data_IF_592279787266
#
_entry.id   IF_592279787266
#
_cell.length_a   1.000
_cell.length_b   1.000
_cell.length_c   1.000
_cell.angle_alpha   90.00
_cell.angle_beta   90.00
_cell.angle_gamma   90.00
#
_symmetry.space_group_name_H-M   'P 1'
#
loop_
_entity.id
_entity.type
_entity.pdbx_description
1 polymer ?
#
# COMPACT_ATOMS: atom_id res chain seq x y z
N UNK A 1 -1.26 -17.60 15.16
CA UNK A 1 -1.72 -18.51 14.34
C UNK A 1 -0.49 -19.57 13.45
N UNK A 2 -1.34 -20.32 13.17
CA UNK A 2 -0.22 -21.37 12.34
C UNK A 2 -0.93 -22.19 11.17
N UNK A 3 -1.04 -21.17 9.85
CA UNK A 3 -1.60 -21.96 9.01
C UNK A 3 -0.07 -22.44 8.00
N UNK A 4 -0.56 -23.23 7.45
CA UNK A 4 0.22 -23.95 5.92
C UNK A 4 0.23 -22.79 4.73
N UNK A 5 1.09 -22.74 4.25
CA UNK A 5 0.94 -22.06 3.20
C UNK A 5 0.00 -22.14 1.81
N UNK A 6 -0.55 -23.42 1.99
CA UNK A 6 -1.70 -23.43 1.41
C UNK A 6 -2.90 -23.23 1.45
N UNK A 7 -3.10 -23.28 2.70
CA UNK A 7 -4.52 -22.64 3.75
C UNK A 7 -4.29 -21.00 3.55
N UNK A 8 -3.53 -20.44 3.52
CA UNK A 8 -3.57 -19.60 3.33
C UNK A 8 -3.02 -18.62 1.82
N UNK A 9 -2.88 -19.62 1.13
CA UNK A 9 -2.98 -19.23 -0.67
C UNK A 9 -4.62 -19.56 -0.48
N UNK A 10 -5.25 -20.20 -0.58
CA UNK A 10 -6.92 -20.90 -0.69
C UNK A 10 -7.21 -19.54 -0.13
N UNK A 11 -7.40 -19.26 0.91
CA UNK A 11 -8.19 -18.45 2.09
C UNK A 11 -8.20 -16.85 1.26
N UNK A 12 -7.03 -16.53 1.12
CA UNK A 12 -6.64 -14.82 0.58
C UNK A 12 -7.07 -15.38 -1.34
N UNK A 13 -7.44 -16.03 -1.86
CA UNK A 13 -7.31 -16.76 -3.54
C UNK A 13 -6.83 -16.54 -4.38
N UNK A 14 -5.12 -16.50 -3.84
CA UNK A 14 -4.24 -16.05 -4.30
C UNK A 14 -3.05 -17.42 -4.80
N UNK A 15 -2.51 -17.53 -5.84
CA UNK A 15 -1.58 -18.43 -6.37
C UNK A 15 0.01 -18.71 -5.84
N UNK A 16 -0.08 -20.19 -5.34
CA UNK A 16 0.93 -20.37 -4.50
C UNK A 16 2.35 -19.96 -4.61
N UNK A 17 2.64 -19.57 -6.10
CA UNK A 17 3.85 -18.72 -6.63
C UNK A 17 3.76 -17.94 -6.52
N UNK A 18 2.75 -16.56 -6.49
CA UNK A 18 2.88 -14.98 -5.68
C UNK A 18 3.01 -15.37 -4.72
N UNK A 19 2.10 -15.95 -3.99
CA UNK A 19 2.19 -16.34 -2.43
C UNK A 19 3.90 -16.40 -2.14
N UNK A 20 4.83 -17.54 -2.42
CA UNK A 20 6.00 -17.99 -2.17
C UNK A 20 6.99 -16.76 -2.60
N UNK A 21 7.03 -15.92 -4.18
CA UNK A 21 7.47 -15.12 -4.73
C UNK A 21 7.50 -13.59 -3.68
N UNK A 22 5.85 -13.22 -2.77
CA UNK A 22 5.66 -12.09 -1.82
C UNK A 22 6.85 -13.25 -0.53
N UNK A 23 6.80 -13.98 -0.25
CA UNK A 23 7.77 -14.40 1.17
C UNK A 23 8.76 -14.27 1.31
N UNK A 24 9.28 -14.76 0.30
CA UNK A 24 10.76 -14.83 -0.75
C UNK A 24 11.47 -12.91 -0.29
N UNK A 25 10.14 -12.10 -0.63
CA UNK A 25 10.67 -10.88 -1.09
C UNK A 25 11.28 -10.60 -2.72
N UNK A 26 11.48 -11.72 -3.20
CA UNK A 26 11.69 -11.61 -5.12
C UNK A 26 10.11 -10.88 -5.75
N UNK A 27 9.32 -10.02 -5.14
CA UNK A 27 8.27 -9.86 -6.12
C UNK A 27 8.56 -8.16 -5.93
N UNK A 28 8.07 -7.90 -7.06
CA UNK A 28 8.70 -6.55 -7.37
C UNK A 28 7.20 -5.38 -7.84
N UNK A 29 5.88 -6.32 -8.18
CA UNK A 29 5.03 -5.80 -7.96
C UNK A 29 3.65 -6.81 -7.60
N UNK A 30 2.56 -5.93 -6.71
CA UNK A 30 1.73 -6.76 -5.94
C UNK A 30 0.42 -5.36 -6.01
N UNK A 31 -0.75 -6.09 -6.21
CA UNK A 31 -2.08 -4.74 -6.53
C UNK A 31 -2.39 -5.26 -4.83
N UNK A 32 -2.32 -3.27 -4.35
CA UNK A 32 -3.06 -3.50 -3.31
C UNK A 32 -4.00 -4.45 -2.37
N UNK A 33 -5.24 -4.25 -3.30
CA UNK A 33 -5.86 -5.50 -2.34
C UNK A 33 -5.52 -7.02 -2.50
N UNK A 34 -4.38 -7.32 -3.22
CA UNK A 34 -3.85 -8.66 -3.32
C UNK A 34 -2.98 -8.98 -1.50
N UNK A 35 -2.94 -7.74 -1.02
CA UNK A 35 -1.67 -7.37 -0.06
C UNK A 35 -2.81 -7.64 1.42
N UNK A 36 -3.82 -6.52 0.72
CA UNK A 36 -4.91 -6.62 2.11
C UNK A 36 -5.60 -8.02 2.11
N UNK A 37 -5.91 -8.30 1.12
CA UNK A 37 -6.10 -10.07 1.38
C UNK A 37 -5.32 -10.65 2.34
N UNK A 38 -4.34 -10.37 1.99
CA UNK A 38 -3.06 -11.69 2.82
C UNK A 38 -2.84 -11.21 3.99
N UNK A 39 -3.29 -9.97 3.94
CA UNK A 39 -3.19 -9.40 5.68
C UNK A 39 -4.05 -9.30 6.58
N UNK A 40 -5.59 -9.58 5.75
CA UNK A 40 -6.53 -9.90 6.62
C UNK A 40 -6.62 -11.76 6.79
N UNK A 41 -6.04 -12.12 6.33
CA UNK A 41 -6.04 -13.88 6.32
C UNK A 41 -5.41 -13.99 7.60
N UNK A 42 -3.71 -13.59 7.51
CA UNK A 42 -3.24 -13.58 8.62
C UNK A 42 -3.52 -13.04 9.95
N UNK A 43 -4.48 -12.18 10.23
CA UNK A 43 -4.89 -11.02 10.96
C UNK A 43 -4.05 -10.26 11.56
N UNK A 44 -3.45 -9.74 10.22
CA UNK A 44 -2.84 -8.33 10.63
C UNK A 44 -3.46 -7.15 9.74
N UNK A 45 -4.24 -7.57 9.64
CA UNK A 45 -5.29 -6.20 8.86
C UNK A 45 -5.32 -4.82 9.82
N UNK A 46 -5.50 -5.18 10.96
CA UNK A 46 -5.62 -3.75 11.99
C UNK A 46 -4.36 -3.11 12.48
N UNK A 47 -2.92 -3.86 12.12
CA UNK A 47 -1.60 -3.34 12.41
C UNK A 47 -0.89 -2.84 11.11
N UNK A 48 -1.81 -2.44 10.13
CA UNK A 48 -1.28 -1.92 8.71
C UNK A 48 -0.85 -0.65 8.61
N UNK A 49 -0.92 0.35 9.97
CA UNK A 49 -0.13 1.54 9.85
C UNK A 49 1.22 1.35 10.34
N UNK A 50 1.30 -0.11 11.10
CA UNK A 50 3.01 0.00 11.14
C UNK A 50 3.17 -0.71 10.13
N UNK A 51 3.18 -1.02 9.28
CA UNK A 51 3.77 -1.00 8.04
C UNK A 51 4.03 0.06 6.88
N UNK A 52 3.53 1.34 7.09
CA UNK A 52 3.51 2.55 6.75
C UNK A 52 4.65 3.26 6.85
N UNK A 53 5.33 3.90 6.42
CA UNK A 53 6.30 5.21 6.49
C UNK A 53 5.64 6.37 7.25
N UNK A 54 6.41 6.38 7.68
CA UNK A 54 6.12 8.14 8.60
C UNK A 54 5.59 9.01 6.83
N UNK A 55 4.83 9.50 7.63
CA UNK A 55 4.64 10.34 5.91
C UNK A 55 5.58 12.13 6.39
N UNK A 56 5.89 12.22 5.28
CA UNK A 56 7.23 13.44 4.79
C UNK A 56 6.20 14.27 5.26
N UNK A 57 6.88 15.16 5.31
CA UNK A 57 6.24 16.69 5.47
C UNK A 57 5.67 17.10 4.11
N UNK A 58 4.58 17.94 4.16
CA UNK A 58 4.09 17.99 3.00
C UNK A 58 4.55 19.52 2.45
N UNK A 59 4.82 19.63 1.09
CA UNK A 59 5.71 20.51 0.17
C UNK A 59 4.51 21.82 0.59
N UNK A 60 3.00 21.69 0.82
CA UNK A 60 2.12 23.03 1.54
C UNK A 60 2.91 23.86 2.42
N UNK A 61 3.96 23.06 3.67
CA UNK A 61 4.44 23.67 4.48
C UNK A 61 4.92 24.08 4.62
N UNK A 62 6.06 24.83 3.44
CA UNK A 62 6.73 25.63 3.08
C UNK A 62 6.51 26.72 2.39
N UNK A 63 5.35 26.93 2.05
CA UNK A 63 4.91 28.67 1.91
C UNK A 63 4.57 29.17 3.09
N UNK A 64 5.03 30.16 3.66
CA UNK A 64 5.17 30.78 4.58
C UNK A 64 4.73 32.46 4.38
N UNK A 65 4.07 32.41 2.56
CA UNK A 65 3.56 33.73 2.22
C UNK A 65 2.16 34.17 2.91
N UNK A 66 1.46 33.25 3.28
CA UNK A 66 0.27 33.04 4.22
C UNK A 66 -0.64 33.33 2.92
N UNK A 67 -0.73 32.35 1.94
CA UNK A 67 -1.56 32.83 0.49
C UNK A 67 -2.57 31.29 0.57
N UNK A 68 -3.64 31.84 0.32
CA UNK A 68 -4.57 30.94 0.30
C UNK A 68 -4.21 30.07 -1.22
N UNK A 69 -3.94 28.41 -0.62
CA UNK A 69 -4.06 27.94 -1.78
C UNK A 69 -4.56 27.40 -2.98
N UNK A 70 -4.60 28.41 -4.25
CA UNK A 70 -5.70 28.45 -5.21
C UNK A 70 -4.99 27.14 -5.90
N UNK A 71 -5.55 26.66 -6.71
CA UNK A 71 -5.84 25.46 -7.68
C UNK A 71 -5.39 26.19 -9.02
N UNK A 72 -3.71 25.94 -9.53
CA UNK A 72 -3.46 26.09 -10.53
C UNK A 72 -4.06 26.02 -11.88
N UNK A 73 -4.48 26.88 -12.58
CA UNK A 73 -5.56 26.56 -13.97
C UNK A 73 -3.95 26.98 -15.42
N UNK A 74 -3.92 26.04 -15.99
CA UNK A 74 -3.37 26.41 -17.30
C UNK A 74 -4.94 27.16 -18.01
N UNK A 75 -3.77 28.17 -18.54
CA UNK A 75 -4.86 28.74 -19.69
C UNK A 75 -4.62 28.40 -20.90
N UNK A 76 -5.33 27.96 -21.69
CA UNK A 76 -5.25 27.50 -23.16
C UNK A 76 -4.35 28.17 -24.06
N UNK A 77 -3.10 27.68 -24.26
CA UNK A 77 -2.13 28.75 -25.32
C UNK A 77 -3.43 29.16 -26.69
N UNK A 78 -3.32 30.04 -26.98
CA UNK A 78 -3.80 30.44 -28.22
C UNK A 78 -3.02 30.96 -29.18
#
# INVERSE_FOLDING_TARGET
MRMTRKEVSEAASIGMTTLYKFESGNMTDISLSTLLRLLRVIGLSDNWETLLPELPESPYMYDDNDKKVQRVRHSSKK
#
